data_IF_454518463020
#
_entry.id   IF_454518463020
#
_cell.length_a   1.000
_cell.length_b   1.000
_cell.length_c   1.000
_cell.angle_alpha   90.00
_cell.angle_beta   90.00
_cell.angle_gamma   90.00
#
_symmetry.space_group_name_H-M   'P 1'
#
loop_
_entity.id
_entity.type
_entity.pdbx_description
1 polymer ?
#
# COMPACT_ATOMS: atom_id res chain seq x y z
N UNK A 1 13.34 -3.56 0.45
CA UNK A 1 13.91 -4.01 1.31
C UNK A 1 14.53 -2.49 2.29
N UNK A 2 14.59 -3.31 3.56
CA UNK A 2 14.54 -2.58 4.53
C UNK A 2 15.93 -2.53 4.80
N UNK A 3 16.74 -1.30 5.38
CA UNK A 3 18.20 -1.42 5.00
C UNK A 3 18.70 -0.23 6.35
N UNK A 4 17.91 0.13 6.87
CA UNK A 4 18.10 0.80 8.14
C UNK A 4 18.23 0.25 9.26
N UNK A 5 18.97 1.07 10.36
CA UNK A 5 18.95 0.44 12.05
C UNK A 5 17.79 0.69 12.52
N UNK A 6 16.95 1.44 12.58
CA UNK A 6 15.66 1.50 12.80
C UNK A 6 14.67 2.10 12.03
N UNK A 7 13.30 1.81 12.65
CA UNK A 7 12.11 2.14 11.99
C UNK A 7 12.21 3.43 11.39
N UNK A 8 12.27 4.25 12.64
CA UNK A 8 11.99 5.41 12.54
C UNK A 8 12.94 6.38 11.00
N UNK A 9 14.52 5.52 10.93
CA UNK A 9 15.53 5.76 9.99
C UNK A 9 15.27 5.46 8.53
N UNK A 10 14.13 4.60 8.65
CA UNK A 10 13.74 3.77 7.58
C UNK A 10 12.87 4.72 6.55
N UNK A 11 11.86 5.53 7.42
CA UNK A 11 11.12 6.28 6.75
C UNK A 11 11.74 7.65 6.83
N UNK A 12 12.66 7.83 7.39
CA UNK A 12 13.67 9.54 7.15
C UNK A 12 14.12 9.28 6.00
N UNK A 13 14.73 8.02 5.66
CA UNK A 13 15.72 7.94 4.60
C UNK A 13 14.91 8.25 3.54
N UNK A 14 13.53 7.73 3.41
CA UNK A 14 12.73 8.00 2.14
C UNK A 14 11.99 9.33 2.16
N UNK A 15 12.18 10.23 2.78
CA UNK A 15 11.41 11.12 3.20
C UNK A 15 12.30 12.61 2.50
N UNK A 16 11.54 13.63 1.79
CA UNK A 16 12.59 14.75 1.25
C UNK A 16 12.61 15.49 2.45
N UNK A 17 14.18 16.37 2.50
CA UNK A 17 14.55 17.68 3.25
C UNK A 17 13.67 18.17 3.61
N UNK A 18 12.54 18.97 2.78
CA UNK A 18 11.60 20.28 2.86
C UNK A 18 10.12 19.30 2.87
N UNK A 19 10.34 18.51 3.81
CA UNK A 19 8.50 17.65 3.86
C UNK A 19 8.28 18.04 5.47
N UNK A 20 6.98 18.90 5.37
CA UNK A 20 7.00 19.54 6.53
C UNK A 20 5.97 18.29 7.48
N UNK A 21 5.86 17.03 7.01
CA UNK A 21 5.47 15.97 7.34
C UNK A 21 6.28 15.57 8.42
N UNK A 22 5.90 15.58 10.27
CA UNK A 22 6.80 14.94 10.79
C UNK A 22 7.11 13.37 10.48
N UNK A 23 7.92 12.68 10.74
CA UNK A 23 8.31 11.14 10.64
C UNK A 23 7.77 10.51 11.78
N UNK A 24 7.34 10.68 12.89
CA UNK A 24 6.36 10.37 14.19
C UNK A 24 5.01 10.63 13.62
N UNK A 25 4.57 11.51 12.96
CA UNK A 25 3.37 11.69 12.47
C UNK A 25 2.70 10.78 12.15
N UNK A 26 3.99 10.08 10.50
CA UNK A 26 3.52 8.78 9.98
C UNK A 26 3.47 7.69 10.37
N UNK A 27 4.53 7.70 11.38
CA UNK A 27 4.55 6.34 12.25
C UNK A 27 3.41 6.18 13.13
N UNK A 28 2.49 6.74 13.73
CA UNK A 28 1.72 7.14 14.55
C UNK A 28 0.44 6.40 13.35
N UNK A 29 0.27 7.11 12.14
CA UNK A 29 -0.51 7.09 11.17
C UNK A 29 -0.54 5.34 10.23
N UNK A 30 0.40 4.63 10.57
CA UNK A 30 0.79 3.40 10.35
C UNK A 30 0.68 2.60 11.69
N UNK A 31 0.25 2.75 13.05
CA UNK A 31 0.44 2.53 13.85
C UNK A 31 1.57 1.70 14.23
N UNK A 32 3.27 2.32 13.89
CA UNK A 32 4.32 1.91 14.35
C UNK A 32 5.11 2.97 15.33
N UNK A 33 4.41 3.70 15.57
CA UNK A 33 5.16 4.63 17.17
C UNK A 33 5.98 3.31 18.26
N UNK A 34 5.35 2.66 18.51
CA UNK A 34 5.75 1.45 19.33
C UNK A 34 7.16 1.14 18.91
N UNK A 35 7.28 0.65 17.80
CA UNK A 35 8.35 -0.04 17.06
C UNK A 35 8.99 0.93 16.75
N UNK A 36 9.28 2.46 16.99
CA UNK A 36 9.90 3.77 16.49
C UNK A 36 11.91 3.19 16.32
N UNK A 37 11.85 2.80 17.93
CA UNK A 37 13.29 2.21 17.60
C UNK A 37 14.39 1.08 17.19
N UNK A 38 13.17 0.00 16.98
CA UNK A 38 13.85 -1.27 16.34
C UNK A 38 14.10 -1.59 15.62
N UNK A 39 14.76 -2.27 15.28
CA UNK A 39 15.96 -3.01 14.26
C UNK A 39 15.11 -3.27 12.94
N UNK A 40 14.50 -2.83 11.86
CA UNK A 40 13.28 -3.42 11.46
C UNK A 40 13.13 -4.82 10.29
N UNK A 41 14.02 -5.14 10.95
CA UNK A 41 13.97 -6.77 10.32
C UNK A 41 13.46 -7.96 11.78
N UNK A 42 13.34 -7.15 13.09
CA UNK A 42 12.94 -7.77 14.10
C UNK A 42 11.52 -7.25 13.95
N UNK A 43 10.77 -6.80 13.06
CA UNK A 43 9.09 -6.42 12.98
C UNK A 43 8.38 -7.84 12.67
N UNK A 44 7.29 -8.12 12.44
CA UNK A 44 6.68 -8.77 12.16
C UNK A 44 6.46 -8.93 10.61
N UNK A 45 6.00 -9.75 9.75
CA UNK A 45 5.67 -10.03 8.49
C UNK A 45 4.72 -8.14 7.95
N UNK A 46 3.59 -8.47 8.70
CA UNK A 46 2.79 -6.84 8.42
C UNK A 46 3.39 -5.64 9.32
N UNK A 47 4.04 -5.99 9.94
CA UNK A 47 4.64 -4.43 10.29
C UNK A 47 5.58 -4.27 9.55
N UNK A 48 6.86 -5.15 8.74
CA UNK A 48 7.41 -4.66 7.59
C UNK A 48 6.78 -4.43 6.86
N UNK A 49 5.44 -4.60 6.00
CA UNK A 49 4.73 -4.14 5.77
C UNK A 49 3.95 -3.06 5.20
N UNK A 50 4.10 -2.64 6.61
CA UNK A 50 3.15 -1.45 7.46
C UNK A 50 4.79 0.00 6.70
N UNK A 51 5.71 -0.50 7.46
CA UNK A 51 7.01 0.25 7.56
C UNK A 51 6.89 0.70 5.87
N UNK A 52 7.32 -0.32 5.12
CA UNK A 52 7.36 -0.48 3.58
C UNK A 52 6.78 0.54 2.93
N UNK A 53 4.84 0.40 3.09
CA UNK A 53 4.33 1.71 2.97
C UNK A 53 3.85 3.27 3.32
N UNK A 54 4.60 3.13 4.63
CA UNK A 54 5.08 4.43 4.92
C UNK A 54 6.15 4.95 4.26
N UNK A 55 6.77 4.77 4.54
CA UNK A 55 8.22 4.99 3.16
C UNK A 55 7.88 5.40 1.87
N UNK A 56 7.24 4.78 1.23
CA UNK A 56 6.50 4.84 -0.10
C UNK A 56 5.82 6.28 0.09
N UNK A 57 4.57 6.18 1.22
CA UNK A 57 3.88 7.51 1.43
C UNK A 57 4.62 8.76 1.78
N UNK A 58 5.66 8.69 1.99
CA UNK A 58 6.49 9.92 2.52
C UNK A 58 7.77 10.27 1.58
N UNK A 59 7.71 9.44 0.32
CA UNK A 59 8.42 9.61 -0.43
C UNK A 59 8.65 10.78 -1.90
N UNK A 60 6.78 11.34 -1.62
CA UNK A 60 6.52 12.07 -2.51
C UNK A 60 6.56 12.41 -3.78
N UNK A 61 6.81 10.57 -4.84
CA UNK A 61 6.64 10.63 -5.85
C UNK A 61 4.90 10.21 -6.35
N UNK A 62 4.95 10.86 -7.45
CA UNK A 62 3.49 10.72 -8.32
C UNK A 62 2.99 9.59 -8.48
N UNK A 63 4.54 8.83 -8.91
CA UNK A 63 3.24 7.21 -9.26
C UNK A 63 4.34 6.22 -8.39
N UNK A 64 3.47 5.38 -7.39
CA UNK A 64 3.85 4.55 -6.43
C UNK A 64 3.28 3.14 -6.84
N UNK A 65 4.10 2.23 -7.19
CA UNK A 65 3.80 0.81 -7.00
C UNK A 65 3.94 0.08 -5.83
N UNK A 66 2.61 -0.73 -5.41
CA UNK A 66 2.37 -1.57 -4.49
C UNK A 66 2.58 -3.06 -5.10
N UNK A 67 3.68 -3.73 -4.69
CA UNK A 67 3.38 -5.36 -4.81
C UNK A 67 2.89 -6.45 -4.04
N UNK A 68 1.79 -6.77 -3.97
CA UNK A 68 1.09 -7.71 -3.12
C UNK A 68 0.92 -6.67 -1.63
N UNK A 69 0.47 -5.25 -1.25
CA UNK A 69 0.29 -5.13 -0.19
C UNK A 69 -0.15 -5.69 1.03
N UNK A 70 -1.03 -6.09 0.84
CA UNK A 70 -2.04 -7.09 1.98
C UNK A 70 -1.20 -8.27 1.86
N UNK A 71 -0.50 -8.90 1.24
CA UNK A 71 0.15 -10.38 1.67
C UNK A 71 0.51 -10.88 3.38
N UNK A 72 -0.86 -11.50 3.28
CA UNK A 72 0.04 -12.38 5.26
C UNK A 72 -0.90 -10.91 5.97
N UNK A 73 -1.73 -10.54 5.55
CA UNK A 73 -2.59 -9.30 7.00
C UNK A 73 -3.62 -9.81 6.89
N UNK A 74 -4.60 -10.08 8.30
CA UNK A 74 -5.73 -10.21 8.55
C UNK A 74 -6.20 -9.04 7.52
N UNK A 75 -7.97 -9.21 8.10
CA UNK A 75 -8.82 -8.50 7.44
C UNK A 75 -8.86 -6.81 8.01
N UNK A 76 -8.58 -6.76 9.34
CA UNK A 76 -8.21 -5.23 10.01
C UNK A 76 -6.97 -4.55 9.01
N UNK A 77 -6.24 -5.22 9.23
CA UNK A 77 -5.16 -4.73 8.65
C UNK A 77 -5.14 -3.92 7.07
N UNK A 78 -5.33 -5.25 6.31
CA UNK A 78 -5.71 -4.96 4.94
C UNK A 78 -6.68 -3.74 4.70
N UNK A 79 -8.15 -3.52 5.60
CA UNK A 79 -8.80 -2.37 5.50
C UNK A 79 -8.00 -0.71 5.52
N UNK A 80 -6.68 -1.44 6.46
CA UNK A 80 -5.99 0.09 7.06
C UNK A 80 -5.53 0.71 5.70
N UNK A 81 -4.83 -0.43 4.92
CA UNK A 81 -4.17 -0.59 3.83
C UNK A 81 -4.66 0.29 2.72
N UNK A 82 -5.89 -0.24 2.36
CA UNK A 82 -7.34 0.33 1.64
C UNK A 82 -7.11 1.69 2.14
N UNK A 83 -7.75 1.96 2.88
CA UNK A 83 -7.98 3.66 3.66
C UNK A 83 -6.69 4.30 3.35
N UNK A 84 -5.65 4.11 3.47
CA UNK A 84 -4.38 4.95 3.13
C UNK A 84 -3.93 4.64 1.40
N UNK A 85 -3.92 3.88 0.87
CA UNK A 85 -4.14 3.88 -0.88
C UNK A 85 -5.59 4.73 -1.49
N UNK A 86 -6.28 4.72 -0.65
CA UNK A 86 -7.55 6.00 -1.22
C UNK A 86 -6.99 7.29 -0.98
N UNK A 87 -6.19 7.58 0.51
CA UNK A 87 -5.92 8.75 1.20
C UNK A 87 -4.88 9.33 -0.14
N UNK A 88 -3.77 8.53 -0.44
CA UNK A 88 -3.17 8.84 -1.68
C UNK A 88 -3.79 9.28 -2.80
N UNK A 89 -4.52 8.24 -3.28
CA UNK A 89 -5.33 8.60 -4.45
C UNK A 89 -6.00 10.12 -4.92
N UNK A 90 -6.40 10.39 -3.65
CA UNK A 90 -7.31 11.40 -2.80
C UNK A 90 -6.21 12.71 -3.03
N UNK A 91 -5.17 12.78 -3.31
CA UNK A 91 -4.04 13.37 -2.96
C UNK A 91 -3.55 14.09 -4.22
N UNK A 92 -3.84 13.15 -5.30
CA UNK A 92 -3.29 13.18 -6.64
C UNK A 92 -2.40 12.19 -6.97
N UNK A 93 -2.17 11.41 -6.13
CA UNK A 93 -0.86 10.47 -6.47
C UNK A 93 -1.59 9.31 -7.23
N UNK A 94 -1.04 8.44 -8.45
CA UNK A 94 -1.16 7.37 -9.06
C UNK A 94 -0.34 6.63 -8.43
N UNK A 95 -1.49 5.51 -8.09
CA UNK A 95 -1.18 3.92 -7.38
C UNK A 95 -1.40 2.95 -8.81
N UNK A 96 -0.69 2.11 -8.57
CA UNK A 96 -0.46 0.90 -9.23
C UNK A 96 -0.21 -0.27 -8.49
N UNK A 97 -1.17 -0.72 -8.33
CA UNK A 97 -1.48 -2.03 -6.85
C UNK A 97 -1.57 -3.66 -7.81
N UNK A 98 -0.42 -4.07 -7.44
CA UNK A 98 -0.12 -5.02 -8.09
C UNK A 98 -1.11 -6.64 -6.80
N UNK A 99 -2.21 -6.86 -7.41
CA UNK A 99 -2.45 -7.93 -6.49
C UNK A 99 -3.22 -9.18 -6.55
N UNK A 100 -3.56 -10.46 -6.25
CA UNK A 100 -4.82 -10.63 -6.29
C UNK A 100 -6.13 -11.29 -4.87
N UNK A 101 -5.68 -10.28 -4.37
CA UNK A 101 -6.72 -10.16 -3.10
C UNK A 101 -8.02 -8.91 -3.79
N UNK A 102 -8.96 -9.79 -4.18
CA UNK A 102 -10.25 -9.44 -4.52
C UNK A 102 -11.11 -8.40 -3.76
N UNK A 103 -10.76 -8.20 -2.37
CA UNK A 103 -11.29 -7.70 -1.11
C UNK A 103 -10.47 -5.95 -1.39
N UNK A 104 -9.02 -6.25 -1.49
CA UNK A 104 -8.70 -5.23 -1.78
C UNK A 104 -8.80 -4.45 -2.95
N UNK A 105 -8.86 -4.79 -4.01
CA UNK A 105 -9.42 -4.02 -5.24
C UNK A 105 -10.50 -3.52 -5.15
N UNK A 106 -11.51 -4.23 -4.46
CA UNK A 106 -13.05 -3.62 -4.17
C UNK A 106 -13.04 -2.39 -3.28
N UNK A 107 -12.02 -2.80 -2.54
CA UNK A 107 -12.02 -1.44 -1.29
C UNK A 107 -11.25 -0.54 -1.60
N UNK A 108 -10.45 -0.51 -3.01
CA UNK A 108 -9.23 0.84 -2.58
C UNK A 108 -8.80 0.97 -4.35
N UNK A 109 -9.30 0.56 -5.33
CA UNK A 109 -9.01 0.97 -6.71
C UNK A 109 -10.15 1.04 -7.26
N UNK A 110 -9.86 2.11 -8.63
CA UNK A 110 -10.99 2.76 -8.86
C UNK A 110 -10.75 2.41 -11.12
N UNK A 111 -9.70 1.38 -11.29
CA UNK A 111 -9.37 0.81 -12.20
C UNK A 111 -9.23 -0.89 -12.14
N UNK A 112 -9.30 -1.28 -13.10
CA UNK A 112 -8.53 -2.46 -13.48
C UNK A 112 -7.97 -3.26 -14.54
N UNK A 113 -6.65 -3.33 -14.53
CA UNK A 113 -5.62 -4.09 -15.92
C UNK A 113 -5.92 -5.62 -15.66
N UNK A 114 -6.72 -6.93 -16.00
CA UNK A 114 -6.53 -8.13 -15.68
C UNK A 114 -5.67 -8.57 -16.85
N UNK A 115 -4.28 -9.19 -16.56
CA UNK A 115 -3.58 -9.52 -16.95
C UNK A 115 -3.50 -11.13 -16.60
N UNK A 116 -3.17 -11.90 -18.03
CA UNK A 116 -2.88 -13.11 -18.17
C UNK A 116 -1.54 -13.58 -19.06
N UNK A 117 -0.94 -14.69 -18.70
CA UNK A 117 0.20 -15.13 -19.25
C UNK A 117 1.30 -13.41 -19.86
N UNK A 118 1.49 -12.68 -19.07
CA UNK A 118 2.03 -11.78 -19.47
C UNK A 118 1.46 -10.20 -20.31
N UNK A 119 -0.06 -11.02 -20.83
CA UNK A 119 -0.68 -9.92 -21.65
C UNK A 119 -2.10 -9.55 -21.26
N UNK A 120 -2.51 -8.05 -21.20
CA UNK A 120 -3.56 -7.24 -20.77
C UNK A 120 -4.91 -7.70 -21.71
N UNK A 121 -5.64 -9.26 -20.66
CA UNK A 121 -6.49 -9.20 -21.15
C UNK A 121 -8.12 -8.46 -21.28
N UNK A 122 -7.98 -8.00 -20.52
CA UNK A 122 -8.97 -6.66 -19.97
C UNK A 122 -8.58 -5.63 -19.10
N UNK A 123 -9.34 -4.14 -19.57
CA UNK A 123 -9.23 -3.37 -18.41
C UNK A 123 -10.56 -2.38 -18.76
N UNK A 124 -10.98 -2.06 -17.77
CA UNK A 124 -12.64 -1.63 -17.17
C UNK A 124 -12.37 -0.34 -15.97
N UNK A 125 -13.08 0.70 -15.98
CA UNK A 125 -13.30 1.27 -14.39
C UNK A 125 -14.47 0.07 -13.61
N UNK A 126 -13.44 0.51 -12.21
CA UNK A 126 -14.45 -0.13 -10.93
C UNK A 126 -15.60 0.54 -10.71
N UNK A 127 -16.61 0.38 -11.50
CA UNK A 127 -17.63 0.84 -11.84
C UNK A 127 -19.01 -0.72 -11.16
N UNK A 128 -20.26 -0.53 -10.94
CA UNK A 128 -20.87 -1.70 -10.75
C UNK A 128 -20.95 -2.86 -11.57
N UNK A 129 -20.14 -2.45 -13.09
CA UNK A 129 -20.04 -3.80 -14.23
C UNK A 129 -19.13 -4.09 -13.79
N UNK A 130 -17.76 -3.26 -13.23
CA UNK A 130 -16.34 -3.89 -13.71
C UNK A 130 -16.30 -4.44 -12.20
N UNK A 131 -17.53 -4.12 -10.83
CA UNK A 131 -17.40 -5.05 -9.88
C UNK A 131 -17.75 -6.58 -9.79
N UNK A 132 -19.11 -6.82 -10.76
CA UNK A 132 -19.50 -7.76 -11.38
C UNK A 132 -17.80 -9.07 -11.86
N UNK A 133 -17.32 -8.12 -13.17
CA UNK A 133 -16.19 -8.60 -13.62
C UNK A 133 -15.11 -9.78 -12.37
N UNK A 134 -14.93 -8.22 -11.86
CA UNK A 134 -13.70 -8.68 -10.28
C UNK A 134 -14.64 -9.67 -9.33
N UNK A 135 -15.28 -9.86 -9.22
CA UNK A 135 -16.18 -11.09 -8.52
C UNK A 135 -16.16 -12.53 -9.23
N UNK A 136 -16.39 -12.33 -10.43
CA UNK A 136 -16.89 -13.64 -11.73
C UNK A 136 -14.71 -14.05 -12.19
N UNK A 137 -14.00 -13.23 -11.93
CA UNK A 137 -12.54 -13.44 -12.15
C UNK A 137 -12.14 -14.38 -10.98
N UNK A 138 -12.37 -14.11 -9.66
CA UNK A 138 -12.33 -14.41 -8.47
C UNK A 138 -13.01 -15.82 -8.38
N UNK A 139 -14.32 -15.83 -8.61
CA UNK A 139 -15.18 -17.30 -8.45
C UNK A 139 -15.79 -16.94 -7.39
N UNK A 140 -16.38 -15.93 -7.01
CA UNK A 140 -16.70 -15.19 -6.09
C UNK A 140 -18.65 -15.09 -5.99
#
# INVERSE_FOLDING_TARGET
QLFTESVIDEVLLSMEKDDETSPDEILELFDLSQYRDRHPLSLSGGQKQRVAIASAVVSNREIIVFDEPTSGLDFKHMREVSRILKALANRGKTLLVITHDPELVMASCSYVIHMEKGQIKENYPLDVNGAKKVLNFFRI
#
